data_IF_405954559900
#
_entry.id   IF_405954559900
#
_cell.length_a   1.000
_cell.length_b   1.000
_cell.length_c   1.000
_cell.angle_alpha   90.00
_cell.angle_beta   90.00
_cell.angle_gamma   90.00
#
_symmetry.space_group_name_H-M   'P 1'
#
loop_
_entity.id
_entity.type
_entity.pdbx_description
1 polymer ?
#
# COMPACT_ATOMS: atom_id res chain seq x y z
N UNK A 1 15.01 -29.39 -8.11
CA UNK A 1 14.79 -28.11 -7.07
C UNK A 1 13.33 -28.20 -8.26
N UNK A 2 12.14 -28.60 -7.19
CA UNK A 2 10.65 -29.00 -7.36
C UNK A 2 9.99 -27.35 -7.44
N UNK A 3 10.00 -26.87 -8.65
CA UNK A 3 9.31 -25.39 -8.16
C UNK A 3 7.49 -25.65 -7.77
N UNK A 4 7.09 -24.97 -6.96
CA UNK A 4 5.84 -24.51 -7.26
C UNK A 4 5.09 -23.65 -7.77
N UNK A 5 4.17 -23.68 -8.75
CA UNK A 5 3.67 -22.80 -9.31
C UNK A 5 2.37 -22.54 -8.85
N UNK A 6 1.43 -21.08 -8.83
CA UNK A 6 0.40 -20.98 -8.42
C UNK A 6 -0.15 -19.31 -9.32
N UNK A 7 -1.15 -19.71 -9.64
CA UNK A 7 -1.83 -18.58 -9.76
C UNK A 7 -2.31 -17.40 -8.58
N UNK A 8 -1.91 -15.84 -8.87
CA UNK A 8 -2.13 -15.23 -7.99
C UNK A 8 -3.34 -15.08 -7.39
N UNK A 9 -4.60 -15.17 -8.00
CA UNK A 9 -5.76 -15.86 -7.63
C UNK A 9 -6.16 -16.66 -6.64
N UNK A 10 -5.54 -17.77 -6.80
CA UNK A 10 -4.97 -18.72 -5.70
C UNK A 10 -4.33 -19.07 -4.59
N UNK A 11 -3.53 -17.67 -4.47
CA UNK A 11 -3.16 -17.59 -3.11
C UNK A 11 -3.75 -17.06 -1.78
N UNK A 12 -3.69 -16.82 -0.84
CA UNK A 12 -4.26 -16.65 0.01
C UNK A 12 -3.10 -16.49 1.31
N UNK A 13 -2.74 -14.94 1.63
CA UNK A 13 -1.85 -14.41 2.60
C UNK A 13 -2.57 -14.12 4.34
N UNK A 14 -2.28 -14.17 4.81
CA UNK A 14 -2.65 -14.00 6.47
C UNK A 14 -0.80 -13.60 6.97
N UNK A 15 -1.22 -12.39 7.63
CA UNK A 15 -0.39 -11.31 8.97
C UNK A 15 -0.74 -12.72 10.18
N UNK A 16 0.02 -13.11 10.77
CA UNK A 16 0.79 -14.16 11.36
C UNK A 16 1.30 -12.93 12.54
N UNK A 17 2.08 -12.05 12.72
CA UNK A 17 3.04 -11.63 13.72
C UNK A 17 2.32 -11.13 14.71
N UNK A 18 1.07 -11.10 14.86
CA UNK A 18 0.34 -10.43 16.03
C UNK A 18 -0.51 -12.13 16.43
N UNK A 19 -0.36 -12.93 15.86
CA UNK A 19 -1.25 -13.95 16.71
C UNK A 19 -0.47 -15.13 16.96
N UNK A 20 0.71 -15.50 16.79
CA UNK A 20 1.73 -16.68 17.38
C UNK A 20 2.20 -16.38 18.37
N UNK A 21 1.70 -16.51 19.94
CA UNK A 21 2.90 -16.58 20.85
C UNK A 21 4.08 -17.47 20.64
N UNK A 22 5.08 -16.84 21.08
CA UNK A 22 6.29 -17.59 21.16
C UNK A 22 7.47 -17.17 19.65
N UNK A 23 6.75 -16.78 18.56
CA UNK A 23 7.64 -16.98 17.70
C UNK A 23 7.63 -15.64 17.37
N UNK A 24 8.79 -14.79 17.37
CA UNK A 24 9.72 -13.55 17.17
C UNK A 24 9.87 -13.26 15.85
N UNK A 25 9.37 -11.96 15.24
CA UNK A 25 9.32 -11.59 13.97
C UNK A 25 8.75 -11.54 13.20
N UNK A 26 8.94 -11.11 11.82
CA UNK A 26 8.47 -10.09 11.00
C UNK A 26 7.79 -11.71 9.95
N UNK A 27 6.75 -12.12 10.32
CA UNK A 27 6.30 -13.79 9.52
C UNK A 27 4.85 -13.03 8.53
N UNK A 28 4.90 -14.21 8.01
CA UNK A 28 3.31 -13.74 7.24
C UNK A 28 3.00 -15.67 6.70
N UNK A 29 2.08 -16.41 6.03
CA UNK A 29 1.37 -17.39 5.98
C UNK A 29 1.05 -17.28 4.57
N UNK A 30 1.25 -18.27 4.20
CA UNK A 30 1.37 -18.45 2.53
C UNK A 30 0.27 -19.58 2.49
N UNK A 31 -1.06 -19.65 2.02
CA UNK A 31 -1.93 -20.31 1.68
C UNK A 31 -1.93 -20.91 0.01
N UNK A 32 -1.60 -21.82 -0.32
CA UNK A 32 -2.25 -21.90 -1.76
C UNK A 32 -3.09 -23.09 -1.66
N UNK A 33 -4.30 -22.73 -2.54
CA UNK A 33 -5.83 -22.80 -3.03
C UNK A 33 -6.48 -23.52 -4.30
N UNK A 34 -6.50 -25.11 -4.44
CA UNK A 34 -6.92 -25.03 -5.63
C UNK A 34 -8.61 -25.35 -5.35
N UNK A 35 -9.26 -24.20 -6.39
CA UNK A 35 -10.59 -24.02 -5.96
C UNK A 35 -10.86 -23.86 -4.08
N UNK A 36 -11.50 -24.69 -3.87
CA UNK A 36 -11.86 -25.16 -1.80
C UNK A 36 -11.15 -25.07 -1.09
N UNK A 37 -9.84 -26.04 -1.80
CA UNK A 37 -9.04 -27.21 -1.12
C UNK A 37 -7.80 -26.98 -0.81
N UNK A 38 -6.89 -26.81 0.22
CA UNK A 38 -5.95 -26.03 0.60
C UNK A 38 -5.22 -27.16 -0.08
N UNK A 39 -4.30 -26.96 -0.64
CA UNK A 39 -2.64 -27.39 -0.89
C UNK A 39 -1.56 -27.54 -0.40
N UNK A 40 -1.15 -26.14 -0.41
CA UNK A 40 0.20 -25.94 0.36
C UNK A 40 0.09 -24.71 1.11
N UNK A 41 0.88 -24.96 2.73
CA UNK A 41 0.33 -23.62 3.64
C UNK A 41 2.40 -23.95 3.65
N UNK A 42 2.77 -22.59 3.79
CA UNK A 42 3.99 -22.03 4.03
C UNK A 42 3.93 -21.09 5.13
N UNK A 43 5.15 -21.26 6.12
CA UNK A 43 4.94 -19.90 6.81
C UNK A 43 6.68 -19.44 6.89
N UNK A 44 6.37 -18.00 6.17
CA UNK A 44 7.67 -16.82 5.60
C UNK A 44 7.64 -16.40 6.91
N UNK A 45 9.42 -15.86 7.03
CA UNK A 45 10.03 -14.58 7.82
C UNK A 45 10.68 -14.09 6.91
N UNK A 46 10.59 -12.67 7.16
CA UNK A 46 10.74 -12.01 6.37
C UNK A 46 12.29 -10.89 7.31
N UNK A 47 13.54 -10.73 6.92
CA UNK A 47 14.18 -10.22 7.62
C UNK A 47 13.51 -8.60 8.43
N UNK A 48 13.14 -7.54 7.71
CA UNK A 48 11.96 -6.57 8.18
C UNK A 48 11.13 -6.20 8.11
N UNK A 49 10.01 -5.53 8.69
CA UNK A 49 8.76 -5.54 9.00
C UNK A 49 8.43 -5.30 7.65
N UNK A 50 8.52 -3.65 6.79
CA UNK A 50 8.56 -3.43 5.73
C UNK A 50 8.85 -4.08 4.82
N UNK A 51 10.07 -5.35 4.62
CA UNK A 51 10.14 -6.74 4.34
C UNK A 51 9.15 -7.49 4.03
N UNK A 52 8.13 -8.00 4.94
CA UNK A 52 7.04 -8.68 5.44
C UNK A 52 5.68 -7.98 4.65
N UNK A 53 5.85 -6.23 4.87
CA UNK A 53 4.36 -5.69 4.23
C UNK A 53 4.57 -5.66 2.76
N UNK A 54 5.97 -5.53 2.44
CA UNK A 54 6.15 -5.64 0.61
C UNK A 54 5.62 -7.12 0.44
N UNK A 55 5.92 -8.15 0.79
CA UNK A 55 5.38 -9.75 0.37
C UNK A 55 4.37 -9.78 0.41
N UNK A 56 3.43 -9.43 1.38
CA UNK A 56 2.45 -9.30 1.71
C UNK A 56 1.33 -8.56 0.98
N UNK A 57 1.76 -7.11 0.21
CA UNK A 57 0.98 -6.55 -0.57
C UNK A 57 1.44 -7.05 -2.44
N UNK A 58 2.63 -7.70 -2.56
CA UNK A 58 2.61 -7.92 -3.64
C UNK A 58 2.15 -9.48 -4.24
N UNK A 59 1.43 -10.26 -3.38
CA UNK A 59 0.56 -11.15 -3.29
C UNK A 59 -1.04 -10.59 -3.10
N UNK A 60 -1.13 -9.84 -2.54
CA UNK A 60 -2.73 -9.32 -2.64
C UNK A 60 -2.48 -7.78 -3.37
N UNK A 61 -2.29 -7.67 -4.56
CA UNK A 61 -1.83 -6.19 -5.41
C UNK A 61 -3.67 -5.97 -4.67
N UNK A 62 -3.85 -5.12 -4.24
CA UNK A 62 -5.13 -4.04 -3.94
C UNK A 62 -5.81 -3.67 -5.18
N UNK A 63 -7.04 -3.85 -5.57
CA UNK A 63 -7.00 -2.91 -6.64
C UNK A 63 -6.70 -1.06 -6.22
N UNK A 64 -6.14 -0.53 -7.26
CA UNK A 64 -6.38 1.05 -6.46
C UNK A 64 -7.46 1.83 -6.75
N UNK A 65 -8.47 1.41 -7.46
CA UNK A 65 -9.75 1.93 -7.13
C UNK A 65 -10.54 1.49 -6.15
N UNK A 66 -10.57 0.61 -5.70
CA UNK A 66 -11.06 0.34 -4.12
C UNK A 66 -10.33 1.18 -3.21
N UNK A 67 -8.68 0.85 -3.16
CA UNK A 67 -8.00 1.82 -2.59
C UNK A 67 -7.99 2.77 -2.20
N UNK A 68 -8.38 3.12 -3.40
CA UNK A 68 -9.17 5.14 -3.33
C UNK A 68 -10.16 5.26 -2.85
N UNK A 69 -11.00 4.53 -3.24
CA UNK A 69 -12.38 4.99 -2.60
C UNK A 69 -12.57 4.28 -1.14
N UNK A 70 -11.79 3.33 -0.03
CA UNK A 70 -11.93 3.34 0.90
C UNK A 70 -10.99 4.42 1.63
N UNK A 71 -10.31 5.34 0.61
CA UNK A 71 -9.88 6.21 1.32
C UNK A 71 -10.52 7.37 0.94
N UNK A 72 -11.75 7.57 0.27
CA UNK A 72 -12.58 8.75 0.27
C UNK A 72 -13.93 8.90 1.31
N UNK A 73 -13.89 7.36 1.73
CA UNK A 73 -15.06 7.36 2.98
C UNK A 73 -14.67 7.31 4.22
N UNK A 74 -13.21 6.91 4.29
CA UNK A 74 -12.78 7.68 5.65
C UNK A 74 -12.07 8.85 5.77
N UNK A 75 -12.87 10.24 6.59
CA UNK A 75 -12.51 11.16 6.34
C UNK A 75 -11.65 11.11 7.40
N UNK A 76 -11.01 10.76 7.94
CA UNK A 76 -9.81 11.10 9.17
C UNK A 76 -8.67 9.80 9.01
N UNK A 77 -7.90 9.90 7.11
CA UNK A 77 -7.09 9.05 7.03
C UNK A 77 -6.11 10.00 6.85
N UNK A 78 -4.54 9.03 7.36
CA UNK A 78 -3.46 9.72 7.70
C UNK A 78 -2.51 10.04 6.26
N UNK A 79 -2.45 11.71 6.33
CA UNK A 79 -1.98 11.80 5.45
C UNK A 79 -0.38 12.39 5.60
N UNK A 80 0.29 12.47 4.58
CA UNK A 80 1.59 12.87 4.47
C UNK A 80 2.00 14.37 3.73
N UNK A 81 3.21 14.83 3.45
CA UNK A 81 3.28 15.71 3.38
C UNK A 81 4.79 15.61 2.85
N UNK A 82 5.57 15.18 1.39
CA UNK A 82 6.69 14.88 1.84
C UNK A 82 7.25 15.96 1.48
N UNK A 83 8.37 16.16 2.75
CA UNK A 83 9.73 17.07 2.99
C UNK A 83 10.67 17.20 1.97
N UNK A 84 11.34 16.41 1.37
CA UNK A 84 12.68 15.94 0.56
C UNK A 84 12.23 14.59 -0.51
N UNK A 85 12.59 15.32 -1.40
CA UNK A 85 12.51 14.28 -2.52
C UNK A 85 13.10 13.15 -2.56
N UNK A 86 12.36 12.00 -3.19
CA UNK A 86 12.92 10.67 -3.22
C UNK A 86 13.35 10.36 -4.31
N UNK A 87 14.46 9.12 -4.45
CA UNK A 87 14.25 8.62 -6.22
C UNK A 87 13.95 7.27 -5.86
N UNK A 88 13.07 6.69 -6.37
CA UNK A 88 12.31 4.81 -6.28
C UNK A 88 13.98 4.19 -6.35
N UNK A 89 14.43 3.36 -5.70
CA UNK A 89 15.33 2.19 -5.44
C UNK A 89 14.75 0.83 -6.36
N UNK A 90 13.68 0.63 -5.66
CA UNK A 90 12.84 -0.58 -5.91
C UNK A 90 11.79 -0.22 -6.82
N UNK A 91 11.52 -1.65 -7.44
CA UNK A 91 10.17 -1.61 -8.45
C UNK A 91 8.44 -1.21 -7.57
N UNK A 92 8.72 -1.36 -5.86
CA UNK A 92 7.24 -1.06 -5.44
C UNK A 92 7.63 0.09 -4.56
N UNK A 93 9.04 0.66 -4.70
CA UNK A 93 9.05 2.57 -4.50
C UNK A 93 8.41 3.08 -5.39
N UNK A 94 8.02 4.08 -4.49
CA UNK A 94 7.40 6.08 -5.16
C UNK A 94 8.72 6.40 -5.17
N UNK A 95 8.64 7.37 -6.40
CA UNK A 95 9.79 8.29 -6.15
C UNK A 95 8.68 9.99 -5.92
N UNK A 96 9.32 10.50 -4.83
CA UNK A 96 8.73 11.90 -4.19
C UNK A 96 9.22 13.00 -4.62
N UNK A 97 8.37 13.93 -4.78
CA UNK A 97 8.55 15.35 -5.16
C UNK A 97 8.66 16.06 -3.96
N UNK A 98 9.34 17.51 -3.26
CA UNK A 98 8.74 18.02 -2.81
C UNK A 98 7.28 18.85 -2.74
N UNK A 99 6.37 18.57 -1.74
CA UNK A 99 4.84 18.92 -1.52
C UNK A 99 3.68 17.70 -2.04
N UNK A 100 4.31 16.81 -2.71
CA UNK A 100 3.59 15.69 -2.73
C UNK A 100 2.76 15.14 -1.63
N UNK A 101 1.28 15.33 -1.91
CA UNK A 101 0.56 14.97 -0.80
C UNK A 101 0.38 13.46 -0.91
N UNK A 102 0.27 12.61 -0.14
CA UNK A 102 0.14 11.33 0.00
C UNK A 102 -0.77 10.85 1.00
N UNK A 103 -1.66 9.64 0.58
CA UNK A 103 -1.91 8.96 1.91
C UNK A 103 -1.60 7.36 2.51
N UNK A 104 -1.29 8.06 3.93
CA UNK A 104 -0.40 6.40 4.65
C UNK A 104 -1.21 5.19 4.39
N UNK A 105 -0.96 4.67 4.44
CA UNK A 105 -2.06 3.26 4.54
C UNK A 105 -1.02 2.29 5.46
N UNK A 106 -0.39 2.15 5.26
CA UNK A 106 0.91 1.43 6.08
C UNK A 106 1.98 1.96 6.66
N UNK A 107 2.34 2.17 7.86
CA UNK A 107 3.98 2.84 8.69
C UNK A 107 4.42 1.60 9.81
N UNK A 108 5.09 1.44 9.11
CA UNK A 108 6.76 0.47 9.65
C UNK A 108 7.60 0.74 10.69
N UNK A 109 7.72 0.22 11.47
CA UNK A 109 8.79 0.53 12.91
C UNK A 109 10.28 0.27 12.14
N UNK A 110 9.94 -0.67 11.29
CA UNK A 110 11.71 0.07 10.50
C UNK A 110 11.64 1.27 9.57
N UNK A 111 10.90 2.02 9.61
CA UNK A 111 11.20 3.73 8.80
C UNK A 111 10.48 3.42 7.66
N UNK A 112 10.02 2.54 6.77
CA UNK A 112 8.87 2.98 5.55
C UNK A 112 7.66 2.95 6.06
N UNK A 113 7.32 3.73 4.74
CA UNK A 113 5.20 4.19 5.01
C UNK A 113 5.27 3.63 3.26
N UNK A 114 3.75 2.94 3.21
CA UNK A 114 3.33 2.29 2.21
C UNK A 114 2.17 3.98 1.96
N UNK A 115 2.01 3.93 0.57
CA UNK A 115 1.05 5.53 0.18
C UNK A 115 0.58 5.57 -1.25
N UNK A 116 -0.72 6.05 -1.48
CA UNK A 116 -0.70 6.67 -2.68
C UNK A 116 -0.67 8.12 -2.92
N UNK A 117 0.01 8.63 -3.77
CA UNK A 117 0.25 9.79 -4.33
C UNK A 117 -1.35 10.51 -4.66
N UNK A 118 -2.22 11.61 -3.97
CA UNK A 118 -3.25 12.13 -4.77
C UNK A 118 -3.22 12.85 -5.91
N UNK A 119 -1.94 12.73 -6.18
CA UNK A 119 -2.30 14.09 -7.93
C UNK A 119 -2.16 12.68 -8.92
N UNK A 120 -1.98 11.47 -8.79
CA UNK A 120 -2.08 10.34 -9.89
C UNK A 120 -2.52 9.01 -9.55
N UNK A 121 -2.73 9.11 -8.02
CA UNK A 121 -3.15 7.57 -7.48
C UNK A 121 -1.99 6.86 -7.53
N UNK A 122 -0.57 7.35 -7.92
CA UNK A 122 0.46 5.99 -7.98
C UNK A 122 0.61 5.77 -5.95
N UNK A 123 0.73 4.35 -6.34
CA UNK A 123 0.70 3.55 -5.08
C UNK A 123 2.25 2.95 -4.65
N UNK A 124 3.03 2.87 -3.34
CA UNK A 124 4.46 2.29 -3.63
C UNK A 124 4.83 2.87 -2.06
N UNK A 125 6.32 2.31 -1.98
CA UNK A 125 6.68 2.46 -0.95
C UNK A 125 7.96 3.64 -0.58
N UNK A 126 7.24 4.49 0.58
CA UNK A 126 9.05 5.58 0.66
C UNK A 126 9.72 5.39 2.25
N UNK A 127 10.69 6.33 2.08
CA UNK A 127 11.09 6.41 3.55
C UNK A 127 9.87 7.19 4.13
N UNK A 128 10.05 7.14 5.61
CA UNK A 128 9.28 8.10 6.44
C UNK A 128 10.02 9.31 7.17
N UNK A 129 11.41 8.97 6.94
CA UNK A 129 12.29 10.58 6.61
C UNK A 129 12.29 11.51 6.13
N UNK A 130 11.20 11.12 4.57
CA UNK A 130 11.16 11.79 3.58
C UNK A 130 9.78 13.35 3.75
N UNK A 131 9.01 12.52 4.55
CA UNK A 131 7.17 12.61 4.59
C UNK A 131 7.42 13.34 6.06
N UNK A 132 6.42 14.42 6.14
CA UNK A 132 5.66 14.61 7.49
C UNK A 132 4.37 14.65 7.78
N UNK A 133 3.74 14.37 9.11
CA UNK A 133 2.42 14.22 8.76
C UNK A 133 1.50 14.88 8.86
N UNK A 134 0.65 15.42 8.28
CA UNK A 134 -0.15 16.67 8.00
C UNK A 134 -1.11 16.60 9.02
N UNK A 135 -0.95 16.69 10.40
CA UNK A 135 -2.04 16.85 11.21
C UNK A 135 -3.15 18.00 11.16
N UNK A 136 -3.50 19.40 10.35
CA UNK A 136 -4.59 20.06 10.39
C UNK A 136 -5.51 19.02 9.63
N UNK A 137 -6.84 19.20 10.19
CA UNK A 137 -7.77 18.23 9.64
C UNK A 137 -8.64 19.28 8.84
N UNK A 138 -8.16 20.56 8.62
CA UNK A 138 -8.99 20.96 7.90
C UNK A 138 -8.17 20.86 6.33
N UNK A 139 -6.93 20.99 6.46
CA UNK A 139 -5.83 21.08 5.61
C UNK A 139 -5.95 19.28 4.50
N UNK A 140 -6.11 18.35 5.60
CA UNK A 140 -6.56 17.35 5.26
C UNK A 140 -7.79 17.05 3.77
N UNK A 141 -8.56 17.65 4.79
CA UNK A 141 -10.03 17.67 4.18
C UNK A 141 -9.99 18.82 2.44
N UNK A 142 -9.12 19.90 2.69
CA UNK A 142 -8.89 20.50 1.30
C UNK A 142 -8.44 19.60 0.60
N UNK A 143 -7.18 18.73 0.58
CA UNK A 143 -6.82 17.84 0.03
C UNK A 143 -7.67 16.81 -0.94
N UNK A 144 -8.47 16.42 -0.14
CA UNK A 144 -9.53 15.48 -0.07
C UNK A 144 -10.60 15.71 -1.53
N UNK A 145 -10.83 16.90 -0.92
CA UNK A 145 -11.72 17.65 -1.74
C UNK A 145 -11.24 17.92 -3.59
N UNK A 146 -9.72 18.21 -3.54
CA UNK A 146 -9.40 18.41 -4.72
C UNK A 146 -8.69 17.29 -5.56
N UNK A 147 -8.82 16.66 -4.27
CA UNK A 147 -8.50 14.80 -5.32
C UNK A 147 -9.45 14.62 -6.19
N UNK A 148 -10.82 14.43 -5.35
CA UNK A 148 -12.01 14.08 -5.94
C UNK A 148 -12.52 14.90 -7.20
N UNK A 149 -12.28 16.26 -6.84
CA UNK A 149 -12.65 17.62 -8.45
C UNK A 149 -11.77 16.77 -9.26
N UNK A 150 -10.06 16.71 -9.24
CA UNK A 150 -10.12 16.67 -9.99
C UNK A 150 -9.71 14.88 -10.62
N UNK A 151 -10.42 13.97 -10.26
CA UNK A 151 -10.34 12.95 -10.72
C UNK A 151 -12.07 12.58 -11.27
N UNK A 152 -12.90 13.82 -10.97
CA UNK A 152 -13.97 13.79 -11.56
C UNK A 152 -13.87 14.30 -13.18
N UNK A 153 -12.65 15.36 -13.02
CA UNK A 153 -12.37 16.36 -14.56
C UNK A 153 -11.91 15.20 -15.20
N UNK A 154 -11.06 14.56 -14.38
CA UNK A 154 -10.49 13.57 -15.42
C UNK A 154 -11.48 12.45 -16.27
N UNK A 155 -12.30 11.83 -15.64
CA UNK A 155 -12.97 11.13 -15.93
C UNK A 155 -14.27 11.41 -16.81
N UNK A 156 -14.45 12.78 -16.79
CA UNK A 156 -15.63 13.27 -18.23
C UNK A 156 -14.84 13.36 -19.03
N UNK A 157 -13.41 14.01 -19.14
CA UNK A 157 -12.69 14.14 -20.51
C UNK A 157 -12.45 12.85 -21.04
N UNK A 158 -12.15 11.57 -20.26
CA UNK A 158 -12.02 10.49 -20.80
C UNK A 158 -13.03 9.37 -21.32
N UNK A 159 -14.67 10.23 -20.85
CA UNK A 159 -16.06 10.02 -21.78
C UNK A 159 -16.45 10.85 -22.52
N UNK A 160 -15.56 11.73 -22.07
CA UNK A 160 -15.78 12.73 -23.84
C UNK A 160 -15.02 12.18 -25.25
N UNK A 161 -13.88 11.32 -25.03
CA UNK A 161 -12.62 11.00 -25.98
C UNK A 161 -13.57 9.47 -26.28
N UNK A 162 -14.58 8.56 -25.99
CA UNK A 162 -15.18 7.67 -26.75
C UNK A 162 -16.46 7.81 -27.50
#
# INVERSE_FOLDING_TARGET
MVFVHAKIGQLKVKDLSQKLQGISGFIFHLQLCEGQQLKHQILLKAHTESGKQRWITAMFPSDPLEDIEQASENDDLSQVQCIKSYQAQEHDELTLEKADILQAKTITSDGWVEGIRLSDGERGWFPKTNVEEITNRSARLRNLRENIRIKCVTQKLEEELF
#
